data_IF_346940847832
#
_entry.id   IF_346940847832
#
_cell.length_a   1.000
_cell.length_b   1.000
_cell.length_c   1.000
_cell.angle_alpha   90.00
_cell.angle_beta   90.00
_cell.angle_gamma   90.00
#
_symmetry.space_group_name_H-M   'P 1'
#
loop_
_entity.id
_entity.type
_entity.pdbx_description
1 polymer ?
#
# COMPACT_ATOMS: atom_id res chain seq x y z
N UNK A 1 -41.39 -39.98 -28.68
CA UNK A 1 -42.72 -39.12 -28.47
C UNK A 1 -43.53 -39.97 -27.56
N UNK A 2 -44.17 -39.20 -26.51
CA UNK A 2 -44.87 -39.41 -25.53
C UNK A 2 -46.29 -38.93 -25.45
N UNK A 3 -47.13 -39.29 -25.30
CA UNK A 3 -48.37 -38.45 -25.23
C UNK A 3 -49.05 -38.79 -23.97
N UNK A 4 -49.36 -37.78 -23.34
CA UNK A 4 -50.60 -37.89 -22.42
C UNK A 4 -51.77 -36.92 -22.64
N UNK A 5 -53.06 -37.99 -22.70
CA UNK A 5 -54.29 -37.80 -22.37
C UNK A 5 -54.91 -37.76 -20.94
N UNK A 6 -55.30 -36.43 -20.40
CA UNK A 6 -55.99 -36.48 -19.27
C UNK A 6 -57.45 -36.04 -19.82
N UNK A 7 -58.81 -37.02 -19.28
CA UNK A 7 -59.89 -36.74 -19.47
C UNK A 7 -60.69 -35.96 -18.22
N UNK A 8 -61.34 -34.62 -18.51
CA UNK A 8 -62.16 -34.04 -17.59
C UNK A 8 -63.30 -34.49 -17.30
N UNK A 9 -63.83 -34.65 -15.94
CA UNK A 9 -65.31 -35.50 -15.85
C UNK A 9 -66.28 -34.49 -15.98
N UNK A 10 -67.60 -35.09 -16.15
CA UNK A 10 -68.84 -33.72 -16.92
C UNK A 10 -69.26 -32.95 -15.99
N UNK A 11 -68.94 -33.10 -14.10
CA UNK A 11 -69.13 -32.61 -13.45
C UNK A 11 -67.83 -31.80 -12.34
N UNK A 12 -67.27 -32.05 -12.95
CA UNK A 12 -65.81 -31.01 -12.73
C UNK A 12 -65.67 -29.94 -12.67
N UNK A 13 -65.96 -29.00 -11.60
CA UNK A 13 -66.42 -27.82 -11.23
C UNK A 13 -64.66 -27.45 -11.32
N UNK A 14 -64.22 -25.90 -12.59
CA UNK A 14 -63.03 -25.67 -12.49
C UNK A 14 -62.81 -24.34 -11.65
N UNK A 15 -63.08 -24.51 -10.54
CA UNK A 15 -63.05 -22.99 -9.81
C UNK A 15 -61.84 -22.44 -9.02
N UNK A 16 -60.92 -21.71 -9.66
CA UNK A 16 -60.02 -21.24 -8.93
C UNK A 16 -59.55 -20.59 -7.38
N UNK A 17 -60.00 -21.50 -7.06
CA UNK A 17 -58.93 -21.61 -5.35
C UNK A 17 -57.88 -21.13 -5.54
N UNK A 18 -57.49 -19.79 -5.92
CA UNK A 18 -56.44 -19.19 -5.28
C UNK A 18 -56.65 -19.23 -4.03
N UNK A 19 -56.28 -20.08 -3.36
CA UNK A 19 -55.81 -20.03 -1.89
C UNK A 19 -54.67 -18.94 -1.84
N UNK A 20 -55.31 -17.84 -0.63
CA UNK A 20 -54.77 -16.73 -0.66
C UNK A 20 -53.13 -17.01 -0.72
N UNK A 21 -52.56 -16.53 -1.51
CA UNK A 21 -50.88 -17.10 -1.81
C UNK A 21 -50.60 -16.30 -0.54
N UNK A 22 -50.38 -16.93 1.04
CA UNK A 22 -50.26 -16.32 1.75
C UNK A 22 -48.46 -15.34 1.70
N UNK A 23 -48.69 -14.60 2.48
CA UNK A 23 -47.49 -13.85 1.91
C UNK A 23 -46.50 -14.22 1.86
N UNK A 24 -45.51 -13.85 0.65
CA UNK A 24 -44.31 -14.66 0.39
C UNK A 24 -43.56 -15.21 1.49
N UNK A 25 -43.00 -16.16 1.66
CA UNK A 25 -42.01 -16.53 2.64
C UNK A 25 -40.83 -16.26 3.22
N UNK A 26 -40.49 -15.26 2.06
CA UNK A 26 -39.35 -14.16 1.93
C UNK A 26 -39.50 -13.21 3.56
N UNK A 27 -40.79 -12.70 3.50
CA UNK A 27 -41.39 -11.79 4.65
C UNK A 27 -41.24 -12.43 6.25
N UNK A 28 -40.65 -13.39 6.30
CA UNK A 28 -40.58 -14.31 7.59
C UNK A 28 -39.48 -14.49 8.20
N UNK A 29 -38.13 -13.49 7.37
CA UNK A 29 -37.53 -13.58 7.20
C UNK A 29 -36.87 -12.30 8.61
N UNK A 30 -36.60 -12.03 9.88
CA UNK A 30 -36.11 -10.86 10.34
C UNK A 30 -34.82 -10.75 10.26
N UNK A 31 -34.92 -9.59 9.53
CA UNK A 31 -34.10 -8.65 9.61
C UNK A 31 -32.82 -8.59 10.44
N UNK A 32 -31.78 -8.74 10.78
CA UNK A 32 -30.79 -8.67 11.31
C UNK A 32 -30.34 -7.36 11.56
N UNK A 33 -31.07 -6.21 11.90
CA UNK A 33 -30.69 -5.10 12.37
C UNK A 33 -30.21 -4.48 13.25
N UNK A 34 -28.89 -4.02 13.90
CA UNK A 34 -28.29 -4.25 14.91
C UNK A 34 -29.08 -2.85 15.64
N UNK A 35 -29.50 -3.25 17.56
CA UNK A 35 -29.94 -2.61 18.12
C UNK A 35 -29.29 -0.95 18.15
N UNK A 36 -30.05 -0.08 18.58
CA UNK A 36 -29.60 1.36 18.76
C UNK A 36 -29.60 1.19 20.60
N UNK A 37 -28.51 1.77 20.70
CA UNK A 37 -28.24 1.44 22.64
C UNK A 37 -28.20 3.05 23.23
N UNK A 38 -28.26 2.86 24.02
CA UNK A 38 -28.67 4.25 25.14
C UNK A 38 -27.61 5.39 24.58
N UNK A 39 -26.42 5.10 24.26
CA UNK A 39 -25.32 5.29 24.02
C UNK A 39 -25.54 6.10 22.27
N UNK A 40 -26.00 5.46 21.66
CA UNK A 40 -26.76 6.27 20.07
C UNK A 40 -27.21 7.36 20.92
N UNK A 41 -28.21 7.48 21.70
CA UNK A 41 -29.43 8.54 21.55
C UNK A 41 -28.65 9.15 22.55
N UNK A 42 -27.81 8.97 23.39
CA UNK A 42 -27.21 10.34 24.75
C UNK A 42 -26.24 11.41 23.39
N UNK A 43 -25.75 10.33 22.24
CA UNK A 43 -24.73 11.15 21.44
C UNK A 43 -25.84 11.79 21.01
N UNK A 44 -26.84 11.51 20.23
CA UNK A 44 -27.81 12.28 18.97
C UNK A 44 -27.98 13.53 20.10
N UNK A 45 -28.53 13.38 21.37
CA UNK A 45 -29.16 14.52 22.06
C UNK A 45 -27.85 15.68 22.39
N UNK A 46 -26.25 15.26 22.28
CA UNK A 46 -25.51 16.11 22.95
C UNK A 46 -25.07 16.57 21.29
N UNK A 47 -25.24 16.02 19.88
CA UNK A 47 -24.74 16.29 18.66
C UNK A 47 -25.96 17.12 18.67
N UNK A 48 -27.07 17.31 18.73
CA UNK A 48 -28.61 18.53 18.43
C UNK A 48 -28.18 19.37 19.26
N UNK A 49 -28.05 19.49 20.54
CA UNK A 49 -27.42 20.71 21.57
C UNK A 49 -26.14 21.52 20.75
N UNK A 50 -25.03 21.17 20.42
CA UNK A 50 -23.73 21.70 20.58
C UNK A 50 -23.24 21.64 18.95
N UNK A 51 -24.29 20.50 18.03
CA UNK A 51 -23.79 21.36 16.70
C UNK A 51 -23.10 22.41 16.23
N UNK A 52 -22.91 23.58 16.26
CA UNK A 52 -22.35 24.86 16.11
C UNK A 52 -20.66 24.72 16.47
N UNK A 53 -20.59 24.36 17.83
CA UNK A 53 -18.90 24.03 18.66
C UNK A 53 -18.63 22.81 18.06
N UNK A 54 -19.08 21.80 17.66
CA UNK A 54 -18.71 20.58 17.23
C UNK A 54 -18.02 20.92 15.70
N UNK A 55 -18.97 21.56 15.16
CA UNK A 55 -18.29 21.95 13.57
C UNK A 55 -17.16 23.11 13.80
N UNK A 56 -17.02 23.97 14.32
CA UNK A 56 -16.10 24.88 14.19
C UNK A 56 -14.76 23.93 14.88
N UNK A 57 -14.90 23.22 15.82
CA UNK A 57 -13.78 22.50 16.20
C UNK A 57 -13.44 21.66 15.62
N UNK A 58 -14.10 20.94 14.49
CA UNK A 58 -14.12 20.04 13.39
C UNK A 58 -13.14 20.70 12.76
N UNK A 59 -14.26 21.90 11.30
CA UNK A 59 -13.15 22.67 10.43
C UNK A 59 -11.72 23.03 10.95
N UNK A 60 -11.47 23.52 12.23
CA UNK A 60 -9.91 24.10 12.75
C UNK A 60 -9.53 22.65 12.36
N UNK A 61 -9.92 21.82 13.39
CA UNK A 61 -8.88 20.42 13.23
C UNK A 61 -8.62 20.05 12.06
N UNK A 62 -9.51 20.27 10.89
CA UNK A 62 -9.55 19.57 9.78
C UNK A 62 -8.67 20.47 9.00
N UNK A 63 -7.98 21.73 8.94
CA UNK A 63 -7.17 22.69 8.45
C UNK A 63 -5.77 22.18 8.95
N UNK A 64 -5.73 22.29 10.83
CA UNK A 64 -4.30 22.17 11.47
C UNK A 64 -4.02 20.79 10.43
N UNK A 65 -5.06 19.67 10.52
CA UNK A 65 -4.38 18.32 9.60
C UNK A 65 -3.71 18.35 8.90
N UNK A 66 -4.33 18.99 7.35
CA UNK A 66 -3.99 19.94 6.37
C UNK A 66 -2.91 20.43 6.44
N UNK A 67 -2.75 21.29 7.12
CA UNK A 67 -1.44 21.93 7.28
C UNK A 67 -0.28 21.21 7.92
N UNK A 68 -0.26 20.20 8.74
CA UNK A 68 0.81 19.40 9.51
C UNK A 68 1.29 17.94 8.39
N UNK A 69 0.09 17.39 7.26
CA UNK A 69 0.19 16.64 6.07
C UNK A 69 1.14 17.58 4.94
N UNK A 70 0.75 18.69 4.82
CA UNK A 70 1.17 19.62 3.65
C UNK A 70 2.90 19.75 4.26
N UNK A 71 2.78 20.10 5.36
CA UNK A 71 4.53 20.33 6.11
C UNK A 71 5.40 19.20 6.00
N UNK A 72 5.05 17.66 6.47
CA UNK A 72 5.33 16.73 6.38
C UNK A 72 5.60 16.55 4.85
N UNK A 73 4.74 16.73 4.25
CA UNK A 73 4.76 16.37 2.57
C UNK A 73 5.76 17.45 1.86
N UNK A 74 5.69 18.49 1.90
CA UNK A 74 6.97 19.06 1.85
C UNK A 74 8.66 19.27 2.27
N UNK A 75 8.46 18.14 3.69
CA UNK A 75 10.16 18.00 4.39
C UNK A 75 10.28 16.66 3.74
N UNK A 76 9.25 15.58 3.25
CA UNK A 76 9.93 14.64 2.50
C UNK A 76 10.28 14.64 0.87
N UNK A 77 9.56 15.66 0.27
CA UNK A 77 9.83 15.59 -0.74
C UNK A 77 11.33 16.80 -1.24
N UNK A 78 11.80 17.50 -0.45
CA UNK A 78 12.75 18.48 0.09
C UNK A 78 13.86 17.48 0.28
N UNK A 79 13.55 16.47 1.16
CA UNK A 79 14.36 15.35 1.51
C UNK A 79 14.73 14.36 0.57
N UNK A 80 13.96 14.19 -0.84
CA UNK A 80 13.91 13.19 -1.54
C UNK A 80 13.47 11.86 -1.00
N UNK A 81 12.84 11.94 0.12
CA UNK A 81 13.05 10.06 0.87
C UNK A 81 11.88 9.81 0.60
N UNK A 82 11.24 10.23 -0.91
CA UNK A 82 9.75 9.31 -1.54
C UNK A 82 10.39 7.84 -2.51
N UNK A 83 10.01 6.61 -2.27
CA UNK A 83 10.51 5.87 -2.99
C UNK A 83 9.84 5.79 -4.47
N UNK A 84 9.06 6.81 -4.32
CA UNK A 84 8.46 7.08 -5.93
C UNK A 84 8.49 8.35 -6.58
N UNK A 85 9.22 8.64 -8.00
CA UNK A 85 9.26 10.15 -8.35
C UNK A 85 7.67 10.37 -8.77
N UNK A 86 6.95 11.22 -8.19
CA UNK A 86 5.40 11.64 -8.65
C UNK A 86 5.74 12.72 -9.93
N UNK A 87 6.89 13.42 -10.03
CA UNK A 87 7.09 13.71 -11.74
C UNK A 87 6.73 13.29 -12.77
N UNK A 88 5.75 14.06 -13.14
CA UNK A 88 5.07 13.21 -14.52
C UNK A 88 5.86 12.67 -15.57
N UNK A 89 7.46 13.37 -16.16
CA UNK A 89 8.26 12.80 -16.39
C UNK A 89 9.27 12.15 -16.56
N UNK A 90 9.38 11.59 -14.92
CA UNK A 90 10.23 11.34 -14.69
C UNK A 90 9.80 10.25 -13.16
N UNK A 91 8.47 9.61 -14.02
CA UNK A 91 8.15 8.55 -13.01
C UNK A 91 8.45 7.41 -12.39
N UNK A 92 9.28 7.11 -11.47
CA UNK A 92 10.25 6.00 -11.13
C UNK A 92 9.76 5.54 -9.93
N UNK A 93 9.02 4.03 -9.51
CA UNK A 93 9.44 3.33 -8.52
C UNK A 93 10.42 2.55 -8.08
N UNK A 94 10.80 2.11 -7.02
CA UNK A 94 12.17 2.14 -6.62
C UNK A 94 11.39 1.41 -5.37
N UNK A 95 11.48 -0.55 -5.55
CA UNK A 95 11.57 -1.31 -4.44
C UNK A 95 12.83 -2.03 -4.21
N UNK A 96 12.70 -1.80 -2.88
CA UNK A 96 14.18 -2.79 -2.08
C UNK A 96 13.40 -3.91 -1.13
N UNK A 97 14.08 -5.20 -1.53
CA UNK A 97 13.75 -6.27 -0.71
C UNK A 97 15.62 -6.76 -0.35
N UNK A 98 15.89 -7.29 0.79
CA UNK A 98 16.78 -7.40 1.59
C UNK A 98 16.96 -9.02 1.99
N UNK A 99 17.74 -10.16 1.58
CA UNK A 99 17.11 -11.44 1.54
C UNK A 99 18.80 -11.82 2.25
N UNK A 100 18.92 -12.66 3.22
CA UNK A 100 20.06 -13.22 4.23
C UNK A 100 20.02 -12.89 6.02
N UNK A 101 20.60 -13.86 6.06
CA UNK A 101 20.59 -13.52 7.78
C UNK A 101 21.78 -12.79 8.13
N UNK A 102 22.79 -12.09 7.42
CA UNK A 102 24.16 -12.23 8.25
C UNK A 102 25.11 -13.32 7.78
N UNK A 103 26.66 -12.49 8.17
CA UNK A 103 27.19 -11.18 7.84
C UNK A 103 26.82 -10.51 6.52
N UNK A 104 26.62 -11.69 5.46
CA UNK A 104 26.37 -11.50 3.87
C UNK A 104 24.56 -11.17 3.50
N UNK A 105 24.71 -10.04 3.14
CA UNK A 105 23.07 -9.42 2.86
C UNK A 105 23.21 -9.49 1.05
N UNK A 106 21.85 -10.04 0.37
CA UNK A 106 22.04 -9.66 -0.88
C UNK A 106 20.91 -8.63 -0.96
N UNK A 107 21.41 -7.69 -1.32
CA UNK A 107 20.32 -6.41 -1.28
C UNK A 107 19.43 -6.82 -2.93
N UNK A 108 18.55 -6.76 -3.07
CA UNK A 108 17.52 -6.86 -5.07
C UNK A 108 16.77 -5.51 -4.67
N UNK A 109 17.36 -4.59 -6.02
CA UNK A 109 16.64 -3.82 -5.89
C UNK A 109 15.81 -3.79 -7.33
N UNK A 110 14.53 -3.06 -7.56
CA UNK A 110 13.44 -3.16 -8.70
C UNK A 110 13.16 -1.92 -8.73
N UNK A 111 13.58 -1.87 -10.26
CA UNK A 111 13.51 -0.57 -10.94
C UNK A 111 11.96 -0.37 -11.63
N UNK A 112 11.25 0.50 -11.66
CA UNK A 112 9.96 -0.01 -12.79
C UNK A 112 9.83 1.73 -13.06
N UNK A 113 9.90 2.16 -14.73
CA UNK A 113 9.33 3.66 -15.14
C UNK A 113 8.15 3.48 -15.08
N UNK A 114 7.27 4.53 -14.97
CA UNK A 114 5.86 4.75 -15.29
C UNK A 114 6.25 6.04 -16.23
N UNK A 115 6.68 6.58 -16.83
CA UNK A 115 7.29 7.62 -17.59
C UNK A 115 6.80 6.92 -18.94
N UNK A 116 6.27 8.18 -19.63
CA UNK A 116 6.37 7.71 -21.28
C UNK A 116 7.09 7.64 -22.04
N UNK A 117 8.41 8.45 -21.37
CA UNK A 117 9.73 8.46 -22.26
C UNK A 117 10.28 7.94 -21.65
N UNK A 118 11.50 7.03 -22.14
CA UNK A 118 12.74 6.39 -21.95
C UNK A 118 13.47 6.98 -20.77
N UNK A 119 13.92 6.77 -20.10
CA UNK A 119 14.76 7.66 -19.01
C UNK A 119 16.32 6.93 -19.52
N UNK A 120 17.07 7.81 -19.84
CA UNK A 120 18.78 7.51 -19.80
C UNK A 120 19.70 7.85 -18.99
N UNK A 121 21.07 7.54 -19.18
CA UNK A 121 22.39 7.90 -18.54
C UNK A 121 21.86 8.20 -16.84
N UNK A 122 20.96 6.94 -16.63
CA UNK A 122 20.72 6.70 -15.17
C UNK A 122 21.84 5.91 -14.22
N UNK A 123 22.29 6.40 -12.93
CA UNK A 123 23.20 6.17 -12.30
C UNK A 123 22.47 5.50 -10.96
N UNK A 124 22.75 4.55 -10.20
CA UNK A 124 22.35 3.93 -9.16
C UNK A 124 23.31 4.15 -8.13
N UNK A 125 23.20 5.38 -7.16
CA UNK A 125 24.49 5.28 -5.71
C UNK A 125 23.67 4.74 -4.52
N UNK A 126 24.78 4.40 -3.87
CA UNK A 126 24.48 3.83 -2.43
C UNK A 126 25.34 4.92 -1.17
N UNK A 127 24.27 5.58 -0.25
CA UNK A 127 24.47 6.01 0.37
C UNK A 127 24.33 5.40 2.01
N UNK A 128 26.08 4.95 2.80
CA UNK A 128 25.75 4.29 3.73
C UNK A 128 26.53 4.47 5.25
N UNK A 129 26.63 4.10 6.11
CA UNK A 129 27.62 4.59 6.94
C UNK A 129 29.08 3.64 6.35
N UNK A 130 30.20 3.74 6.22
CA UNK A 130 31.05 2.76 5.81
C UNK A 130 31.79 1.81 6.90
N UNK A 131 31.62 2.64 8.05
CA UNK A 131 31.90 1.77 9.68
C UNK A 131 30.98 0.56 9.96
N UNK A 132 29.86 0.62 8.82
CA UNK A 132 29.16 -0.90 9.29
C UNK A 132 28.78 -1.82 7.95
N UNK A 133 28.50 -0.84 7.17
CA UNK A 133 28.51 -1.72 5.77
C UNK A 133 30.13 -1.72 4.69
N UNK A 134 30.10 -2.60 4.16
CA UNK A 134 30.50 -2.72 2.93
C UNK A 134 29.76 -3.25 1.93
N UNK A 135 29.92 -2.64 0.38
CA UNK A 135 28.98 -2.72 -0.97
C UNK A 135 30.63 -3.17 -1.38
N UNK A 136 30.52 -3.89 -2.91
CA UNK A 136 31.08 -4.14 -3.83
C UNK A 136 31.39 -3.28 -4.91
N UNK A 137 29.83 -2.37 -5.00
CA UNK A 137 29.70 -1.75 -6.31
C UNK A 137 29.43 -0.24 -5.32
N UNK A 138 29.72 0.67 -5.19
CA UNK A 138 29.10 2.25 -4.53
C UNK A 138 28.05 2.27 -5.68
N UNK A 139 28.20 2.79 -7.12
CA UNK A 139 27.81 3.51 -8.07
C UNK A 139 27.72 2.64 -9.18
N UNK A 140 26.61 2.31 -9.69
CA UNK A 140 26.34 1.20 -10.60
C UNK A 140 24.95 2.13 -12.12
N UNK A 141 25.95 1.61 -13.07
CA UNK A 141 25.28 2.35 -14.24
C UNK A 141 24.13 1.32 -14.40
N UNK A 142 23.35 2.36 -14.78
CA UNK A 142 21.59 1.59 -15.46
C UNK A 142 21.37 1.78 -16.55
N UNK A 143 21.19 0.51 -17.51
CA UNK A 143 20.54 1.10 -18.68
C UNK A 143 19.24 1.75 -18.83
N UNK A 144 18.82 2.06 -20.14
CA UNK A 144 17.30 3.06 -20.41
C UNK A 144 16.42 2.94 -19.96
N UNK A 145 15.52 2.87 -18.92
CA UNK A 145 15.03 2.57 -18.67
C UNK A 145 13.29 2.81 -19.23
N UNK A 146 12.76 1.63 -19.71
CA UNK A 146 11.72 1.62 -20.65
C UNK A 146 10.36 2.03 -20.01
N UNK A 147 8.93 2.27 -19.64
CA UNK A 147 7.86 1.75 -19.59
C UNK A 147 7.28 0.80 -19.56
N UNK A 148 6.96 -0.29 -18.27
CA UNK A 148 6.45 -1.14 -18.46
C UNK A 148 7.39 -2.64 -18.05
N UNK A 149 8.66 -2.28 -18.00
CA UNK A 149 9.37 -3.25 -17.52
C UNK A 149 9.95 -2.79 -16.37
N UNK A 150 10.10 -4.17 -15.12
CA UNK A 150 10.84 -4.14 -14.18
C UNK A 150 11.93 -4.39 -14.22
N UNK A 151 13.23 -3.51 -14.06
CA UNK A 151 14.50 -4.31 -14.21
C UNK A 151 15.46 -4.47 -13.11
N UNK A 152 15.78 -5.65 -12.39
CA UNK A 152 16.50 -5.78 -11.19
C UNK A 152 17.73 -5.97 -11.46
N UNK A 153 18.24 -5.41 -10.27
CA UNK A 153 19.82 -5.16 -9.43
C UNK A 153 19.72 -6.83 -8.35
N UNK A 154 20.71 -6.93 -8.57
CA UNK A 154 21.35 -7.92 -7.27
C UNK A 154 23.01 -6.78 -6.54
N UNK A 155 23.01 -6.58 -5.59
CA UNK A 155 24.02 -5.94 -4.83
C UNK A 155 24.06 -7.23 -3.50
N UNK A 156 26.06 -7.27 -3.60
CA UNK A 156 25.98 -7.89 -1.94
C UNK A 156 26.61 -6.92 -1.08
N UNK A 157 25.95 -6.94 0.50
CA UNK A 157 26.68 -5.90 1.63
C UNK A 157 26.87 -7.31 2.30
N UNK A 158 28.26 -6.52 2.92
CA UNK A 158 29.06 -7.18 4.21
C UNK A 158 28.45 -5.94 4.87
N UNK A 159 28.24 -6.82 6.42
CA UNK A 159 28.07 -6.05 7.22
C UNK A 159 29.61 -6.54 8.05
N UNK A 160 30.32 -5.45 8.49
CA UNK A 160 31.31 -5.64 9.09
C UNK A 160 31.61 -6.04 10.91
N UNK A 161 30.64 -5.50 11.48
CA UNK A 161 30.25 -5.67 12.93
C UNK A 161 29.21 -6.32 12.94
N UNK A 162 29.20 -7.74 12.76
CA UNK A 162 28.07 -8.74 12.99
C UNK A 162 27.82 -8.98 14.77
N UNK A 163 28.89 -8.70 15.35
CA UNK A 163 28.69 -8.50 17.07
C UNK A 163 27.79 -7.77 17.69
N UNK A 164 27.74 -6.13 16.88
CA UNK A 164 27.43 -5.40 17.85
C UNK A 164 25.31 -5.54 17.72
N UNK A 165 25.43 -6.66 16.55
CA UNK A 165 23.91 -6.33 16.40
C UNK A 165 23.32 -4.74 16.12
N UNK A 166 24.06 -4.23 15.29
CA UNK A 166 23.88 -2.55 15.04
C UNK A 166 22.92 -2.93 13.75
N UNK A 167 21.54 -2.09 13.04
CA UNK A 167 21.16 -1.97 12.13
C UNK A 167 21.34 -0.31 11.53
N UNK A 168 21.29 0.27 10.85
CA UNK A 168 21.59 1.37 10.07
C UNK A 168 21.15 1.49 9.03
N UNK A 169 20.28 2.69 8.85
CA UNK A 169 19.28 2.51 7.42
C UNK A 169 20.67 2.64 6.06
N UNK A 170 20.33 2.32 5.24
CA UNK A 170 20.91 2.21 3.69
C UNK A 170 19.83 3.36 2.78
N UNK A 171 20.71 4.80 2.08
CA UNK A 171 20.07 5.04 0.92
C UNK A 171 20.82 5.05 -0.41
N UNK A 172 19.52 4.34 -0.98
CA UNK A 172 19.73 4.05 -2.71
C UNK A 172 19.11 5.30 -3.10
N UNK A 173 20.40 6.09 -4.26
CA UNK A 173 19.57 7.17 -5.02
C UNK A 173 20.28 6.66 -6.35
N UNK A 174 18.51 7.13 -7.21
CA UNK A 174 19.05 6.89 -8.32
C UNK A 174 18.62 8.65 -8.75
N UNK A 175 20.09 9.03 -9.78
CA UNK A 175 20.60 10.11 -10.34
C UNK A 175 20.61 9.95 -12.10
N UNK A 176 20.19 11.17 -12.46
CA UNK A 176 20.50 11.18 -13.79
C UNK A 176 21.06 12.80 -13.94
N UNK A 177 22.06 13.05 -14.61
CA UNK A 177 22.94 14.21 -14.98
C UNK A 177 23.17 14.79 -13.78
N UNK A 178 23.34 14.60 -12.32
CA UNK A 178 23.18 15.52 -11.37
C UNK A 178 21.70 15.83 -10.69
N UNK A 179 20.76 15.24 -11.17
CA UNK A 179 19.40 15.22 -10.56
C UNK A 179 18.77 14.12 -10.01
N UNK A 180 18.43 14.09 -8.80
CA UNK A 180 18.06 13.13 -7.75
C UNK A 180 16.68 12.93 -8.15
N UNK A 181 16.17 11.75 -9.16
CA UNK A 181 14.75 11.15 -8.91
C UNK A 181 14.16 10.84 -8.17
N UNK A 182 14.78 9.65 -7.35
CA UNK A 182 13.95 8.94 -6.49
C UNK A 182 15.15 8.54 -5.47
N UNK A 183 14.39 8.24 -4.32
CA UNK A 183 15.38 7.88 -3.35
C UNK A 183 14.62 6.78 -2.50
N UNK A 184 15.35 5.93 -2.19
CA UNK A 184 14.58 4.65 -1.39
C UNK A 184 15.61 4.45 0.16
N UNK A 185 14.85 4.66 1.08
CA UNK A 185 15.87 4.77 2.46
C UNK A 185 14.85 3.54 2.91
N UNK A 186 16.43 2.30 3.58
CA UNK A 186 16.17 0.90 3.55
C UNK A 186 16.93 0.61 4.88
N UNK A 187 16.01 0.19 5.71
CA UNK A 187 16.69 -0.20 7.03
C UNK A 187 17.68 -1.81 6.82
N UNK A 188 18.68 -1.64 6.65
CA UNK A 188 19.05 -2.98 7.37
C UNK A 188 18.86 -4.11 8.45
N UNK A 189 18.38 -5.18 7.83
CA UNK A 189 18.16 -5.87 9.09
C UNK A 189 19.66 -6.35 9.89
N UNK A 190 19.10 -6.50 11.30
CA UNK A 190 20.44 -6.84 12.47
C UNK A 190 20.72 -8.59 11.60
N UNK A 191 22.22 -8.42 11.65
CA UNK A 191 22.94 -9.52 11.36
C UNK A 191 23.08 -10.54 12.90
N UNK A 192 22.97 -11.71 11.90
CA UNK A 192 22.94 -13.22 13.01
C UNK A 192 24.89 -12.98 13.21
N UNK A 193 24.77 -13.75 14.58
CA UNK A 193 26.06 -14.01 14.24
C UNK A 193 26.39 -15.56 13.83
N UNK A 194 27.36 -16.09 13.30
CA UNK A 194 27.87 -17.01 12.42
C UNK A 194 28.42 -17.56 14.03
N UNK A 195 27.56 -18.76 14.18
CA UNK A 195 28.20 -19.36 15.21
C UNK A 195 28.84 -20.64 14.80
N UNK A 196 29.64 -20.37 13.28
CA UNK A 196 30.67 -21.09 12.49
C UNK A 196 32.63 -20.18 13.17
N UNK A 197 32.17 -19.86 13.43
CA UNK A 197 33.42 -19.85 14.13
C UNK A 197 34.02 -20.21 15.64
#
# INVERSE_FOLDING_TARGET
GGLIVKLFRRTGTLEKNLGEVGAVQAQFQKLNLPRRTQIYVDQTIREREHAQLMHQVFQRDLFMLRLAVTKAFANLTQNSLNSISTKKNEAVEISVEINGFGPIFRMIIKLQAASQLPLQHLYLMFHYNQEFYEFEESLIPIPALVSGVTYVFHVIVRCLNPEKGISDDVRIILVDHCKIIVTALVTMPVSEMSLLD
#
